data_IF_282295313890
#
_entry.id   IF_282295313890
#
_cell.length_a   1.000
_cell.length_b   1.000
_cell.length_c   1.000
_cell.angle_alpha   90.00
_cell.angle_beta   90.00
_cell.angle_gamma   90.00
#
_symmetry.space_group_name_H-M   'P 1'
#
loop_
_entity.id
_entity.type
_entity.pdbx_description
1 polymer ?
#
# COMPACT_ATOMS: atom_id res chain seq x y z
N UNK A 1 14.58 -20.96 6.27
CA UNK A 1 13.83 -20.82 5.42
C UNK A 1 13.56 -20.15 3.80
N UNK A 2 12.72 -20.99 3.46
CA UNK A 2 12.19 -20.79 1.99
C UNK A 2 12.00 -19.45 1.83
N UNK A 3 11.72 -18.80 0.81
CA UNK A 3 11.20 -17.36 0.42
C UNK A 3 10.05 -17.37 1.25
N UNK A 4 8.90 -18.12 0.66
CA UNK A 4 7.48 -18.31 0.65
C UNK A 4 7.29 -18.43 2.39
N UNK A 5 8.25 -18.83 3.19
CA UNK A 5 8.16 -18.45 4.73
C UNK A 5 8.61 -17.63 5.43
N UNK A 6 9.94 -16.89 4.51
CA UNK A 6 10.41 -16.09 5.27
C UNK A 6 9.78 -14.60 4.96
N UNK A 7 9.01 -14.18 3.63
CA UNK A 7 9.04 -12.99 3.35
C UNK A 7 7.81 -12.84 4.35
N UNK A 8 6.68 -13.40 4.16
CA UNK A 8 5.64 -12.98 5.52
C UNK A 8 5.96 -12.84 6.75
N UNK A 9 6.67 -13.12 7.40
CA UNK A 9 7.61 -12.79 8.29
C UNK A 9 8.22 -11.73 8.39
N UNK A 10 9.07 -11.57 7.49
CA UNK A 10 9.64 -10.02 7.77
C UNK A 10 8.59 -8.93 7.52
N UNK A 11 7.32 -9.21 6.49
CA UNK A 11 6.68 -8.16 6.54
C UNK A 11 5.88 -7.99 7.37
N UNK A 12 5.46 -8.72 8.50
CA UNK A 12 4.77 -8.93 9.53
C UNK A 12 5.52 -8.39 10.45
N UNK A 13 6.60 -8.33 10.63
CA UNK A 13 7.35 -8.12 11.35
C UNK A 13 7.60 -6.39 11.81
N UNK A 14 7.67 -6.12 10.07
CA UNK A 14 8.37 -4.78 9.61
C UNK A 14 6.61 -4.13 9.91
N UNK A 15 5.51 -4.81 9.85
CA UNK A 15 3.86 -3.99 9.64
C UNK A 15 4.14 -3.26 11.18
N UNK A 16 3.93 -4.48 12.46
CA UNK A 16 3.98 -4.24 13.61
C UNK A 16 5.00 -3.07 13.90
N UNK A 17 6.71 -3.10 13.24
CA UNK A 17 7.53 -2.49 14.36
C UNK A 17 6.88 -0.98 13.36
N UNK A 18 6.31 -1.00 12.09
CA UNK A 18 5.76 0.41 11.50
C UNK A 18 4.58 1.31 12.26
N UNK A 19 3.85 -0.05 12.83
CA UNK A 19 2.68 0.64 13.43
C UNK A 19 2.85 1.46 14.96
N UNK A 20 3.79 0.33 15.53
CA UNK A 20 3.88 0.74 16.74
C UNK A 20 5.13 1.97 16.45
N UNK A 21 5.86 2.60 15.68
CA UNK A 21 6.84 3.62 15.71
C UNK A 21 5.32 4.97 15.17
N UNK A 22 4.81 4.66 14.34
CA UNK A 22 4.04 5.63 13.95
C UNK A 22 2.85 6.01 14.86
N UNK A 23 2.49 4.95 15.88
CA UNK A 23 1.47 5.01 17.28
C UNK A 23 2.07 6.40 18.68
N UNK A 24 3.84 5.70 18.03
CA UNK A 24 4.40 6.76 19.70
C UNK A 24 5.16 8.27 19.12
N UNK A 25 4.98 8.05 17.67
CA UNK A 25 6.03 9.49 17.50
C UNK A 25 4.98 11.11 17.19
N UNK A 26 5.76 11.61 17.82
CA UNK A 26 4.84 12.80 17.65
C UNK A 26 5.33 14.06 17.00
N UNK A 27 6.54 13.36 16.13
CA UNK A 27 6.85 14.29 14.81
C UNK A 27 6.39 14.81 13.47
N UNK A 28 6.48 15.90 13.65
CA UNK A 28 5.90 16.48 12.49
C UNK A 28 6.17 15.77 10.84
N UNK A 29 5.81 15.58 9.79
CA UNK A 29 5.99 14.98 9.19
C UNK A 29 6.85 15.79 7.96
N UNK A 30 7.76 15.44 7.61
CA UNK A 30 8.92 16.08 6.56
C UNK A 30 8.39 16.26 5.07
N UNK A 31 9.03 17.48 4.65
CA UNK A 31 8.71 17.41 3.33
C UNK A 31 9.05 16.38 2.26
N UNK A 32 10.06 15.30 2.86
CA UNK A 32 10.51 14.21 2.25
C UNK A 32 9.95 12.83 2.79
N UNK A 33 8.57 12.86 3.52
CA UNK A 33 7.65 11.91 3.89
C UNK A 33 7.35 10.88 3.06
N UNK A 34 6.94 11.68 1.80
CA UNK A 34 6.21 11.31 0.71
C UNK A 34 7.48 10.36 -0.35
N UNK A 35 8.81 10.33 0.35
CA UNK A 35 9.19 9.39 -0.20
C UNK A 35 9.17 7.58 0.26
N UNK A 36 8.73 7.43 1.74
CA UNK A 36 8.41 6.23 2.39
C UNK A 36 7.65 5.36 1.82
N UNK A 37 6.44 6.13 0.98
CA UNK A 37 5.22 5.19 0.80
C UNK A 37 6.20 5.10 -1.32
N UNK A 38 6.57 6.04 -1.44
CA UNK A 38 7.22 5.68 -2.88
C UNK A 38 8.07 4.54 -2.77
N UNK A 39 8.83 4.29 -1.81
CA UNK A 39 9.82 2.97 -2.12
C UNK A 39 9.51 1.88 -1.73
N UNK A 40 7.85 1.88 -1.15
CA UNK A 40 7.29 0.74 -0.34
C UNK A 40 6.73 0.26 -1.56
N UNK A 41 5.89 0.95 -2.33
CA UNK A 41 5.26 1.20 -3.70
C UNK A 41 5.88 0.44 -4.81
N UNK A 42 7.05 0.99 -4.85
CA UNK A 42 8.31 0.46 -5.39
C UNK A 42 8.81 -0.97 -5.07
N UNK A 43 8.85 -1.18 -4.32
CA UNK A 43 9.84 -2.36 -3.72
C UNK A 43 8.60 -3.67 -3.88
N UNK A 44 7.36 -3.34 -3.54
CA UNK A 44 6.14 -4.19 -3.58
C UNK A 44 5.96 -4.42 -4.97
N UNK A 45 5.98 -3.67 -5.82
CA UNK A 45 6.33 -3.82 -7.21
C UNK A 45 7.01 -4.42 -8.09
N UNK A 46 8.02 -4.45 -7.63
CA UNK A 46 9.51 -5.63 -7.88
C UNK A 46 9.03 -6.40 -7.59
N UNK A 47 8.56 -7.17 -6.06
CA UNK A 47 7.97 -8.23 -5.96
C UNK A 47 7.03 -8.98 -6.37
N UNK A 48 6.26 -7.65 -7.22
CA UNK A 48 4.74 -8.72 -7.53
C UNK A 48 4.87 -9.32 -8.96
N UNK A 49 5.98 -8.14 -9.47
CA UNK A 49 6.82 -8.87 -11.26
C UNK A 49 7.41 -10.05 -10.92
N UNK A 50 8.09 -10.17 -9.76
CA UNK A 50 8.74 -11.76 -9.08
C UNK A 50 7.77 -12.78 -9.30
N UNK A 51 7.05 -12.70 -8.68
CA UNK A 51 5.57 -13.51 -8.71
C UNK A 51 4.63 -13.44 -10.29
N UNK A 52 4.53 -12.48 -11.04
CA UNK A 52 3.89 -12.91 -12.19
C UNK A 52 4.88 -13.21 -12.96
N UNK A 53 6.21 -13.26 -13.06
CA UNK A 53 7.01 -13.64 -14.17
C UNK A 53 7.15 -15.51 -13.64
N UNK A 54 7.31 -15.61 -12.58
CA UNK A 54 7.22 -16.99 -12.09
C UNK A 54 5.76 -17.79 -12.23
N UNK A 55 5.02 -16.94 -11.24
CA UNK A 55 3.68 -17.81 -11.38
C UNK A 55 2.17 -17.46 -12.22
N UNK A 56 2.85 -16.97 -12.53
CA UNK A 56 1.98 -15.99 -14.03
C UNK A 56 1.13 -15.13 -13.32
N UNK A 57 0.48 -14.02 -14.48
CA UNK A 57 -0.40 -12.83 -13.77
C UNK A 57 -2.04 -12.90 -13.37
N UNK A 58 -2.23 -14.08 -13.42
CA UNK A 58 -3.44 -14.98 -12.16
C UNK A 58 -2.71 -15.92 -11.58
N UNK A 59 -1.78 -15.74 -11.01
CA UNK A 59 -1.27 -16.74 -10.01
C UNK A 59 -1.62 -16.52 -9.16
N UNK A 60 -2.39 -15.53 -8.21
CA UNK A 60 -2.79 -15.12 -7.51
C UNK A 60 -4.42 -15.56 -6.70
N UNK A 61 -5.01 -16.09 -8.06
CA UNK A 61 -6.56 -16.64 -7.80
C UNK A 61 -6.64 -17.64 -7.46
N UNK A 62 -6.19 -19.20 -7.74
CA UNK A 62 -6.32 -19.95 -7.18
C UNK A 62 -6.01 -19.61 -5.40
N UNK A 63 -5.04 -18.64 -5.11
CA UNK A 63 -4.81 -18.74 -3.40
C UNK A 63 -6.11 -18.11 -2.60
N UNK A 64 -6.77 -17.62 -3.65
CA UNK A 64 -7.84 -16.52 -2.86
C UNK A 64 -9.52 -17.82 -2.92
N UNK A 65 -9.50 -18.99 -3.94
CA UNK A 65 -10.30 -19.36 -3.87
C UNK A 65 -10.14 -21.10 -3.42
N UNK A 66 -8.63 -21.50 -2.42
CA UNK A 66 -8.70 -22.58 -2.26
C UNK A 66 -9.08 -23.24 -1.03
N UNK A 67 -9.46 -22.48 -0.69
CA UNK A 67 -10.33 -22.39 1.15
C UNK A 67 -10.57 -21.26 1.57
N UNK A 68 -11.48 -21.33 2.76
CA UNK A 68 -11.87 -20.29 3.58
C UNK A 68 -10.81 -19.38 4.11
N UNK A 69 -10.00 -19.48 4.66
CA UNK A 69 -8.28 -18.56 4.73
C UNK A 69 -8.33 -17.95 3.66
N UNK A 70 -8.29 -18.16 2.54
CA UNK A 70 -8.08 -17.73 1.22
C UNK A 70 -9.03 -16.50 0.52
N UNK A 71 -9.95 -17.16 0.95
CA UNK A 71 -11.26 -15.76 1.04
C UNK A 71 -11.75 -14.56 2.05
N UNK A 72 -10.92 -15.22 3.36
CA UNK A 72 -10.50 -14.39 4.23
C UNK A 72 -9.53 -13.49 3.88
N UNK A 73 -8.18 -13.56 3.77
CA UNK A 73 -7.16 -13.01 3.28
C UNK A 73 -7.73 -11.98 2.16
N UNK A 74 -8.55 -12.47 1.49
CA UNK A 74 -9.04 -11.80 0.32
C UNK A 74 -10.00 -10.45 0.18
N UNK A 75 -10.78 -11.13 1.38
CA UNK A 75 -11.66 -10.04 1.88
C UNK A 75 -11.34 -8.99 2.74
N UNK A 76 -9.83 -9.18 3.98
CA UNK A 76 -9.28 -8.35 4.80
C UNK A 76 -8.64 -7.22 3.49
N UNK A 77 -7.94 -7.63 2.88
CA UNK A 77 -7.08 -6.85 2.19
C UNK A 77 -8.12 -5.62 1.21
N UNK A 78 -9.47 -6.34 0.65
CA UNK A 78 -10.11 -5.74 -0.09
C UNK A 78 -10.91 -4.66 1.28
N UNK A 79 -11.25 -5.18 2.30
CA UNK A 79 -11.69 -3.99 3.24
C UNK A 79 -10.65 -2.94 3.75
N UNK A 80 -9.54 -3.36 3.96
CA UNK A 80 -8.30 -2.81 4.32
C UNK A 80 -8.05 -1.49 3.26
N UNK A 81 -7.68 -1.55 1.95
CA UNK A 81 -7.45 -1.04 1.02
C UNK A 81 -8.99 0.20 0.70
N UNK A 82 -9.72 -0.33 0.41
CA UNK A 82 -11.18 0.89 0.81
C UNK A 82 -11.44 1.25 2.07
N UNK A 83 -11.11 0.92 3.21
CA UNK A 83 -10.81 2.10 4.16
C UNK A 83 -10.05 3.07 4.20
N UNK A 84 -8.81 2.77 4.06
CA UNK A 84 -7.47 3.76 3.27
C UNK A 84 -7.90 4.81 2.44
N UNK A 85 -8.79 4.27 0.98
CA UNK A 85 -9.14 5.06 0.20
C UNK A 85 -9.99 5.89 0.95
N UNK A 86 -10.81 5.70 1.59
CA UNK A 86 -11.95 6.43 2.23
C UNK A 86 -11.57 7.76 3.01
N UNK A 87 -10.51 7.18 3.73
CA UNK A 87 -9.42 8.08 4.78
C UNK A 87 -9.17 9.09 3.52
N UNK A 88 -8.17 8.74 2.74
CA UNK A 88 -7.21 9.54 1.68
C UNK A 88 -8.20 10.32 0.90
N UNK A 89 -9.74 9.83 0.69
CA UNK A 89 -10.12 10.96 -0.76
C UNK A 89 -10.24 12.40 -0.35
N UNK A 90 -11.04 12.27 1.29
CA UNK A 90 -11.06 14.19 1.78
C UNK A 90 -9.20 14.76 1.54
N UNK A 91 -8.24 14.09 1.93
CA UNK A 91 -7.69 14.94 1.76
C UNK A 91 -6.55 14.86 0.42
N UNK A 92 -7.09 13.92 -0.35
CA UNK A 92 -6.50 14.37 -1.71
C UNK A 92 -7.32 15.94 -2.42
N UNK A 93 -8.51 15.25 -2.25
CA UNK A 93 -9.23 16.85 -3.02
C UNK A 93 -9.05 18.03 -1.65
N UNK A 94 -8.77 17.94 -0.87
CA UNK A 94 -8.26 19.16 -0.31
C UNK A 94 -6.90 19.66 -0.86
N UNK A 95 -5.95 18.53 -1.39
CA UNK A 95 -4.94 18.53 -1.74
C UNK A 95 -4.91 19.49 -3.68
N UNK A 96 -6.17 19.28 -3.89
CA UNK A 96 -6.00 19.44 -5.46
C UNK A 96 -6.46 18.25 -6.25
N UNK A 97 -5.77 17.31 -5.77
CA UNK A 97 -5.56 16.22 -6.17
C UNK A 97 -6.77 15.25 -7.14
N UNK A 98 -6.32 15.24 -8.78
CA UNK A 98 -7.41 14.06 -9.21
C UNK A 98 -7.10 12.72 -8.80
N UNK A 99 -8.62 12.46 -8.33
CA UNK A 99 -8.76 11.36 -7.17
C UNK A 99 -8.70 9.82 -8.51
N UNK A 100 -9.57 9.96 -9.18
CA UNK A 100 -10.09 9.07 -10.22
C UNK A 100 -8.95 7.88 -10.56
N UNK A 101 -8.05 9.31 -11.27
CA UNK A 101 -6.76 7.63 -11.63
C UNK A 101 -6.21 7.02 -10.67
N UNK A 102 -6.43 7.59 -9.43
CA UNK A 102 -5.20 6.83 -8.42
C UNK A 102 -5.99 5.61 -7.83
N UNK A 103 -7.28 6.31 -7.49
CA UNK A 103 -8.53 5.36 -6.88
C UNK A 103 -8.28 4.00 -7.84
N UNK A 104 -8.21 4.12 -9.36
CA UNK A 104 -8.43 2.97 -10.20
C UNK A 104 -6.83 1.85 -10.13
N UNK A 105 -5.94 2.95 -10.26
CA UNK A 105 -4.62 2.34 -10.00
C UNK A 105 -4.60 1.14 -8.72
N UNK A 106 -5.15 1.73 -7.29
CA UNK A 106 -5.36 0.71 -6.47
C UNK A 106 -6.35 -0.60 -6.66
N UNK A 107 -7.32 -0.35 -7.14
CA UNK A 107 -8.26 -1.49 -7.51
C UNK A 107 -7.54 -2.31 -8.51
N UNK A 108 -6.67 -1.79 -8.90
CA UNK A 108 -5.96 -2.63 -10.27
C UNK A 108 -4.98 -3.46 -9.71
N UNK A 109 -4.06 -2.93 -8.48
CA UNK A 109 -2.60 -2.95 -8.17
C UNK A 109 -2.82 -3.21 -6.46
N UNK A 110 -3.76 -3.39 -5.94
CA UNK A 110 -3.69 -3.18 -4.53
C UNK A 110 -3.03 -2.01 -3.60
N UNK A 111 -2.00 -2.88 -2.93
CA UNK A 111 -1.20 -1.90 -2.17
C UNK A 111 -0.30 -1.14 -3.14
N UNK A 112 -0.04 -2.11 -4.23
CA UNK A 112 1.35 -1.01 -4.74
C UNK A 112 0.68 0.28 -5.15
N UNK A 113 -0.63 0.17 -5.90
CA UNK A 113 -1.22 1.61 -6.06
C UNK A 113 -1.39 2.54 -5.03
N UNK A 114 -2.03 2.13 -3.81
CA UNK A 114 -2.37 3.26 -2.22
C UNK A 114 -1.04 3.13 -2.18
N UNK A 115 0.21 2.95 -1.97
CA UNK A 115 1.54 3.36 -1.06
C UNK A 115 1.90 4.76 -2.68
N UNK A 116 1.48 4.52 -3.83
CA UNK A 116 1.52 5.35 -4.77
C UNK A 116 0.67 6.21 -4.54
N UNK A 117 -0.19 6.54 -4.56
CA UNK A 117 -1.71 7.12 -4.23
C UNK A 117 -0.98 8.20 -2.69
N UNK A 118 -0.65 7.55 -1.65
CA UNK A 118 -0.48 8.37 -0.44
C UNK A 118 0.68 9.11 -0.78
N UNK A 119 1.95 8.83 -1.55
CA UNK A 119 3.27 9.01 -1.69
C UNK A 119 2.49 10.61 -2.47
N UNK A 120 1.77 10.43 -3.24
CA UNK A 120 1.50 11.55 -4.08
C UNK A 120 0.66 12.71 -3.27
N UNK A 121 -0.38 12.24 -2.62
CA UNK A 121 -0.89 13.07 -1.86
C UNK A 121 0.63 14.09 -0.69
N UNK A 122 0.75 13.16 -0.25
CA UNK A 122 2.28 13.73 0.26
C UNK A 122 2.98 14.65 0.23
N UNK A 123 2.77 14.45 -0.97
CA UNK A 123 4.49 15.22 -2.05
C UNK A 123 3.60 16.59 -2.41
N UNK A 124 2.13 16.53 -2.75
CA UNK A 124 1.37 17.48 -2.42
C UNK A 124 0.91 18.42 -1.59
N UNK A 125 0.58 17.70 -0.18
CA UNK A 125 0.58 18.64 0.89
C UNK A 125 1.86 19.27 1.27
N UNK A 126 3.16 18.55 1.31
CA UNK A 126 4.41 19.41 1.82
C UNK A 126 4.69 20.71 0.63
N UNK A 127 3.99 20.60 -0.52
CA UNK A 127 4.06 21.78 -1.40
C UNK A 127 3.36 22.76 -0.62
N UNK A 128 2.40 22.74 -0.54
CA UNK A 128 0.98 23.25 -0.10
C UNK A 128 1.57 24.16 1.00
N UNK A 129 1.97 23.79 2.12
CA UNK A 129 2.38 24.08 3.21
C UNK A 129 4.01 25.08 3.13
N UNK A 130 4.66 25.33 2.10
CA UNK A 130 5.37 25.67 1.95
C UNK A 130 5.05 27.16 1.18
N UNK A 131 3.99 27.51 1.20
CA UNK A 131 3.61 28.64 0.59
C UNK A 131 2.70 29.26 1.92
#
# INVERSE_FOLDING_TARGET
MSQVELFPLIAGLAAVASVIYLSITDKPLSKNTWMVPAALSLLFLGLSLQAVLVEGALGFWPEHTRNLWGNQIWYDLLLGVSAAIAFIIPRARKAKMQVLPWALLCLATGSIGLYAFISRLLYLEARIETY
#
